data_IF_326725716857
#
_entry.id   IF_326725716857
#
_cell.length_a   1.000
_cell.length_b   1.000
_cell.length_c   1.000
_cell.angle_alpha   90.00
_cell.angle_beta   90.00
_cell.angle_gamma   90.00
#
_symmetry.space_group_name_H-M   'P 1'
#
loop_
_entity.id
_entity.type
_entity.pdbx_description
1 polymer ?
#
# COMPACT_ATOMS: atom_id res chain seq x y z
N UNK A 1 2.70 -37.19 -32.39
CA UNK A 1 3.30 -35.53 -32.77
C UNK A 1 3.78 -35.09 -31.92
N UNK A 2 3.61 -35.09 -30.45
CA UNK A 2 4.78 -34.24 -29.68
C UNK A 2 6.11 -34.53 -29.61
N UNK A 3 6.85 -35.27 -30.20
CA UNK A 3 7.91 -35.59 -30.79
C UNK A 3 8.63 -34.30 -31.42
N UNK A 4 8.46 -33.84 -32.11
CA UNK A 4 8.77 -33.06 -33.05
C UNK A 4 8.71 -31.59 -32.69
N UNK A 5 7.70 -31.25 -31.81
CA UNK A 5 7.26 -29.82 -31.39
C UNK A 5 8.68 -29.52 -29.77
N UNK A 6 8.91 -31.01 -29.29
CA UNK A 6 10.16 -30.72 -28.29
C UNK A 6 11.38 -30.66 -28.88
N UNK A 7 11.46 -31.41 -29.99
CA UNK A 7 13.00 -31.24 -31.04
C UNK A 7 13.26 -29.94 -31.40
N UNK A 8 12.34 -29.03 -31.75
CA UNK A 8 12.19 -27.59 -32.67
C UNK A 8 12.53 -26.98 -31.28
N UNK A 9 11.59 -27.10 -30.00
CA UNK A 9 11.98 -26.44 -28.84
C UNK A 9 13.42 -26.31 -28.15
N UNK A 10 14.15 -27.70 -28.33
CA UNK A 10 15.53 -27.88 -27.75
C UNK A 10 16.16 -27.85 -28.60
N UNK A 11 16.27 -27.36 -30.05
CA UNK A 11 17.10 -26.82 -31.07
C UNK A 11 17.60 -25.08 -30.11
N UNK A 12 16.45 -24.30 -30.30
CA UNK A 12 17.30 -23.07 -29.91
C UNK A 12 17.00 -22.83 -28.09
N UNK A 13 17.83 -23.65 -27.50
CA UNK A 13 17.81 -23.47 -25.94
C UNK A 13 17.56 -22.16 -25.21
N UNK A 14 18.40 -21.37 -25.84
CA UNK A 14 18.57 -20.25 -25.47
C UNK A 14 17.79 -19.26 -25.48
N UNK A 15 17.08 -19.43 -26.33
CA UNK A 15 15.85 -18.77 -27.10
C UNK A 15 14.39 -19.02 -25.72
N UNK A 16 14.30 -20.21 -25.77
CA UNK A 16 13.09 -20.93 -24.74
C UNK A 16 13.51 -20.87 -23.55
N UNK A 17 14.72 -20.89 -22.93
CA UNK A 17 15.07 -20.31 -21.58
C UNK A 17 15.04 -18.72 -21.26
N UNK A 18 15.16 -17.86 -22.21
CA UNK A 18 14.76 -16.49 -22.01
C UNK A 18 13.53 -16.22 -22.16
N UNK A 19 12.45 -17.15 -22.87
CA UNK A 19 11.33 -16.86 -22.86
C UNK A 19 10.64 -17.13 -21.39
N UNK A 20 10.61 -18.47 -20.86
CA UNK A 20 10.30 -19.14 -20.02
C UNK A 20 10.36 -18.37 -18.97
N UNK A 21 11.68 -17.88 -18.45
CA UNK A 21 12.43 -17.35 -17.78
C UNK A 21 11.21 -15.63 -17.40
N UNK A 22 11.66 -15.01 -18.82
CA UNK A 22 10.65 -14.00 -18.83
C UNK A 22 9.11 -14.22 -18.34
N UNK A 23 8.48 -15.23 -19.00
CA UNK A 23 7.41 -15.57 -18.88
C UNK A 23 6.72 -15.87 -17.14
N UNK A 24 7.74 -16.67 -16.32
CA UNK A 24 7.87 -16.43 -14.79
C UNK A 24 8.23 -15.50 -13.92
N UNK A 25 8.55 -14.69 -14.57
CA UNK A 25 9.55 -13.31 -14.13
C UNK A 25 7.77 -12.50 -13.86
N UNK A 26 7.31 -12.39 -15.32
CA UNK A 26 6.08 -11.79 -15.50
C UNK A 26 4.69 -12.04 -14.55
N UNK A 27 5.01 -13.89 -14.23
CA UNK A 27 3.89 -14.20 -13.41
C UNK A 27 4.65 -13.70 -11.65
N UNK A 28 5.15 -14.20 -11.20
CA UNK A 28 5.95 -13.65 -10.04
C UNK A 28 5.59 -12.57 -9.58
N UNK A 29 5.80 -11.33 -10.62
CA UNK A 29 5.72 -10.37 -10.20
C UNK A 29 4.31 -9.68 -10.30
N UNK A 30 3.43 -10.14 -11.39
CA UNK A 30 1.88 -10.16 -11.44
C UNK A 30 1.30 -10.32 -9.94
N UNK A 31 1.94 -11.61 -9.17
CA UNK A 31 1.79 -12.29 -8.18
C UNK A 31 1.74 -11.50 -6.64
N UNK A 32 3.24 -10.54 -7.04
CA UNK A 32 3.99 -9.75 -6.13
C UNK A 32 2.65 -8.20 -6.05
N UNK A 33 2.50 -7.75 -7.22
CA UNK A 33 1.80 -6.36 -7.16
C UNK A 33 0.47 -6.63 -6.78
N UNK A 34 -0.61 -8.09 -6.86
CA UNK A 34 -1.46 -8.32 -5.91
C UNK A 34 -1.93 -8.46 -4.93
N UNK A 35 -0.38 -9.05 -4.18
CA UNK A 35 0.03 -9.04 -2.55
C UNK A 35 0.20 -7.95 -2.10
N UNK A 36 0.87 -6.97 -2.44
CA UNK A 36 1.22 -5.89 -2.14
C UNK A 36 0.31 -4.79 -2.28
N UNK A 37 -1.20 -5.17 -3.32
CA UNK A 37 -2.16 -4.43 -3.16
C UNK A 37 -2.86 -4.33 -2.44
N UNK A 38 -3.36 -5.87 -1.79
CA UNK A 38 -4.16 -6.30 -0.58
C UNK A 38 -3.61 -6.01 0.57
N UNK A 39 -2.16 -6.19 0.48
CA UNK A 39 -1.14 -5.90 1.85
C UNK A 39 -1.24 -4.30 2.18
N UNK A 40 -1.41 -3.20 1.32
CA UNK A 40 -1.36 -1.99 1.64
C UNK A 40 -2.71 -1.35 1.74
N UNK A 41 -3.55 -1.87 1.10
CA UNK A 41 -5.41 -1.61 1.08
C UNK A 41 -5.73 -2.52 2.77
N UNK A 42 -5.21 -3.49 3.42
CA UNK A 42 -5.70 -4.10 4.53
C UNK A 42 -5.04 -3.06 5.80
N UNK A 43 -3.31 -2.71 5.46
CA UNK A 43 -2.98 -1.91 6.40
C UNK A 43 -3.40 -0.29 6.52
N UNK A 44 -4.02 0.01 5.11
CA UNK A 44 -4.28 1.44 5.20
C UNK A 44 -5.91 1.49 6.26
N UNK A 45 -6.87 0.63 5.66
CA UNK A 45 -8.29 0.21 6.45
C UNK A 45 -7.94 0.47 7.46
N UNK A 46 -7.34 -1.00 8.29
CA UNK A 46 -6.65 -1.33 9.52
C UNK A 46 -6.44 0.01 10.11
N UNK A 47 -5.81 1.19 9.85
CA UNK A 47 -5.73 2.62 10.54
C UNK A 47 -6.58 3.22 10.88
N UNK A 48 -7.88 3.17 10.15
CA UNK A 48 -9.56 3.53 10.11
C UNK A 48 -10.20 2.68 11.04
N UNK A 49 -10.27 1.64 11.12
CA UNK A 49 -11.08 0.78 11.72
C UNK A 49 -9.90 0.69 13.53
N UNK A 50 -8.47 0.59 13.52
CA UNK A 50 -8.44 0.91 14.85
C UNK A 50 -7.86 2.14 15.65
N UNK A 51 -8.11 3.41 14.75
CA UNK A 51 -8.13 4.78 15.18
C UNK A 51 -8.99 5.00 16.14
N UNK A 52 -10.37 3.90 15.95
CA UNK A 52 -11.53 4.38 16.78
C UNK A 52 -11.84 5.77 16.84
N UNK A 53 -11.29 6.91 15.98
CA UNK A 53 -11.76 8.17 16.22
C UNK A 53 -13.18 8.47 15.81
N UNK A 54 -14.38 9.53 16.37
CA UNK A 54 -15.26 9.52 16.23
C UNK A 54 -14.80 11.10 15.20
N UNK A 55 -14.42 11.84 15.13
CA UNK A 55 -13.57 12.79 14.02
C UNK A 55 -12.35 13.11 13.85
N UNK A 56 -12.29 13.32 12.23
CA UNK A 56 -11.34 13.36 11.71
C UNK A 56 -10.99 14.69 10.57
N UNK A 57 -10.28 15.28 11.02
CA UNK A 57 -9.61 16.49 10.49
C UNK A 57 -8.58 16.76 9.40
N UNK A 58 -8.72 16.85 8.35
CA UNK A 58 -8.09 16.56 7.21
C UNK A 58 -7.94 18.03 6.92
N UNK A 59 -6.48 18.56 5.75
CA UNK A 59 -6.71 19.97 5.38
C UNK A 59 -7.73 19.70 3.93
N UNK A 60 -7.87 20.91 4.23
CA UNK A 60 -9.39 21.44 2.85
C UNK A 60 -8.44 20.89 1.28
N UNK A 61 -8.79 20.01 0.45
CA UNK A 61 -9.05 19.74 -0.50
C UNK A 61 -7.84 18.19 -0.67
N UNK A 62 -7.12 18.07 0.08
CA UNK A 62 -6.18 17.00 0.45
C UNK A 62 -6.92 15.55 0.27
N UNK A 63 -6.84 14.82 -0.68
CA UNK A 63 -7.77 13.55 -0.49
C UNK A 63 -6.66 12.07 -0.13
N UNK A 64 -5.22 12.39 0.15
CA UNK A 64 -4.76 11.29 0.39
C UNK A 64 -4.36 11.54 1.37
N UNK A 65 -4.40 10.17 2.78
CA UNK A 65 -4.35 10.06 3.51
C UNK A 65 -2.65 10.23 4.08
N UNK A 66 -2.05 10.08 2.95
CA UNK A 66 0.02 9.58 3.32
C UNK A 66 0.10 11.14 2.86
N UNK A 67 -0.51 12.21 2.11
CA UNK A 67 0.23 13.75 2.32
C UNK A 67 0.67 14.02 3.28
N UNK A 68 1.87 14.88 3.10
CA UNK A 68 2.03 15.76 4.34
C UNK A 68 1.61 16.42 4.82
N UNK A 69 0.86 16.38 6.28
CA UNK A 69 0.29 17.41 6.33
C UNK A 69 0.87 18.84 7.09
N UNK A 70 0.08 19.64 6.78
CA UNK A 70 0.39 20.92 6.67
C UNK A 70 -1.14 21.88 7.62
N UNK A 71 -0.89 21.15 8.30
CA UNK A 71 -2.05 20.87 9.60
C UNK A 71 -1.12 21.79 10.89
N UNK A 72 -0.70 22.85 11.12
CA UNK A 72 0.27 22.84 12.29
C UNK A 72 -0.22 22.37 13.73
N UNK A 73 1.09 21.76 14.65
CA UNK A 73 1.14 21.26 15.42
C UNK A 73 0.46 21.67 17.08
N UNK A 74 0.03 23.05 16.55
CA UNK A 74 -1.03 23.99 17.60
C UNK A 74 -2.65 24.04 17.16
N UNK A 75 -2.90 23.43 15.87
CA UNK A 75 -4.08 22.64 15.92
C UNK A 75 -4.66 21.56 16.95
N UNK A 76 -3.88 20.00 17.12
CA UNK A 76 -4.10 19.55 18.21
C UNK A 76 -3.87 20.16 19.32
N UNK A 77 -3.96 21.10 19.82
CA UNK A 77 -3.81 21.75 21.09
C UNK A 77 -5.06 22.34 21.21
N UNK A 78 -5.46 23.07 19.85
CA UNK A 78 -6.86 23.80 20.09
C UNK A 78 -8.09 22.79 20.35
N UNK A 79 -7.67 21.74 19.35
CA UNK A 79 -8.83 20.78 20.05
C UNK A 79 -9.41 19.63 20.95
N UNK A 80 -7.99 19.64 21.02
CA UNK A 80 -8.14 19.16 23.27
C UNK A 80 -8.90 20.35 23.99
N UNK A 81 -8.94 21.52 23.02
CA UNK A 81 -9.44 22.37 24.24
C UNK A 81 -11.55 22.46 23.95
N UNK A 82 -11.69 22.23 22.57
CA UNK A 82 -12.90 22.31 22.37
C UNK A 82 -13.98 21.17 23.50
N UNK A 83 -15.15 21.79 23.91
CA UNK A 83 -16.17 21.29 25.08
C UNK A 83 -16.75 19.82 23.79
N UNK A 84 -16.72 18.43 24.45
CA UNK A 84 -16.83 17.29 23.71
C UNK A 84 -15.38 16.12 23.47
N UNK A 85 -14.60 17.15 23.62
CA UNK A 85 -13.33 16.36 22.95
C UNK A 85 -12.78 15.78 23.94
N UNK A 86 -12.84 14.31 24.01
CA UNK A 86 -12.20 13.42 24.99
C UNK A 86 -10.65 13.30 24.22
N UNK A 87 -10.53 13.12 23.66
CA UNK A 87 -8.96 12.83 23.43
C UNK A 87 -8.94 13.03 21.71
N UNK A 88 -7.44 14.41 21.72
CA UNK A 88 -7.30 14.47 20.06
C UNK A 88 -5.89 13.85 19.88
N UNK A 89 -5.50 13.32 18.77
CA UNK A 89 -4.15 12.72 18.10
C UNK A 89 -3.69 13.33 17.20
N UNK A 90 -2.20 13.19 16.93
CA UNK A 90 -2.14 13.58 15.22
C UNK A 90 -1.47 12.05 14.84
N UNK A 91 -2.23 11.96 13.24
CA UNK A 91 -2.10 10.94 12.91
C UNK A 91 -0.43 10.99 11.79
N UNK A 92 0.42 10.12 12.74
CA UNK A 92 1.66 10.46 11.76
C UNK A 92 2.20 8.83 11.04
N UNK A 93 1.97 9.40 9.42
CA UNK A 93 1.89 8.20 8.64
C UNK A 93 3.50 7.75 9.13
N UNK A 94 4.18 8.40 9.19
CA UNK A 94 5.63 7.60 9.40
C UNK A 94 5.86 5.98 10.33
N UNK A 95 5.58 5.39 9.42
CA UNK A 95 6.09 3.88 9.60
C UNK A 95 6.43 3.67 11.06
N UNK A 96 4.61 3.03 11.32
CA UNK A 96 4.99 2.17 12.95
C UNK A 96 5.10 2.96 14.17
N UNK A 97 4.79 4.80 14.27
CA UNK A 97 4.93 5.05 15.55
C UNK A 97 3.76 5.61 15.97
N UNK A 98 3.08 5.76 16.61
CA UNK A 98 1.97 6.09 17.27
C UNK A 98 2.46 6.31 18.71
N UNK A 99 2.78 7.77 18.66
CA UNK A 99 3.30 8.26 20.13
C UNK A 99 1.52 9.39 20.58
#
# INVERSE_FOLDING_TARGET
MVSIAREILLHDKLRFVITVASLGVAIVMTIYDVGMFFGVTGDSVNLIDRAHAELWLFEDGESHLAAPSLVPNSALGWARRLDGVNQACALDYSIGNLK
#
